data_IF_320751890813
#
_entry.id   IF_320751890813
#
_cell.length_a   1.000
_cell.length_b   1.000
_cell.length_c   1.000
_cell.angle_alpha   90.00
_cell.angle_beta   90.00
_cell.angle_gamma   90.00
#
_symmetry.space_group_name_H-M   'P 1'
#
loop_
_entity.id
_entity.type
_entity.pdbx_description
1 polymer ?
#
# COMPACT_ATOMS: atom_id res chain seq x y z
N UNK A 1 -0.36 13.00 -11.04
CA UNK A 1 -1.50 12.84 -10.73
C UNK A 1 -2.27 13.86 -11.29
N UNK A 2 -2.56 13.60 -12.42
CA UNK A 2 -2.88 14.83 -12.91
C UNK A 2 -2.34 16.48 -12.55
N UNK A 3 -3.02 17.24 -12.65
CA UNK A 3 -2.53 18.61 -12.33
C UNK A 3 -1.96 18.52 -10.58
N UNK A 4 -1.54 17.42 -9.74
CA UNK A 4 -1.30 17.20 -8.61
C UNK A 4 -0.11 16.74 -8.28
N UNK A 5 0.39 16.99 -7.64
CA UNK A 5 1.69 15.72 -7.08
C UNK A 5 1.28 15.57 -5.93
N UNK A 6 1.35 14.02 -5.38
CA UNK A 6 0.69 13.54 -4.87
C UNK A 6 2.21 12.46 -3.90
N UNK A 7 2.47 12.60 -2.33
CA UNK A 7 3.17 11.95 -1.81
C UNK A 7 2.28 11.70 -0.61
N UNK A 8 3.15 10.22 0.04
CA UNK A 8 2.65 9.98 1.50
C UNK A 8 4.28 9.89 2.67
N UNK A 9 4.05 10.37 3.79
CA UNK A 9 5.16 10.16 4.51
C UNK A 9 5.10 10.10 5.94
N UNK A 10 5.52 9.48 6.70
CA UNK A 10 5.66 9.66 7.93
C UNK A 10 7.31 10.16 8.95
N UNK A 11 8.08 10.47 7.91
CA UNK A 11 9.23 10.98 7.93
C UNK A 11 10.02 10.00 8.64
N UNK A 12 9.84 9.47 9.81
CA UNK A 12 10.44 8.44 10.51
C UNK A 12 9.58 6.96 11.24
N UNK A 13 9.48 6.32 11.07
CA UNK A 13 8.95 5.13 12.09
C UNK A 13 8.71 5.69 13.53
N UNK A 14 7.29 5.50 13.55
CA UNK A 14 7.06 6.14 15.02
C UNK A 14 6.68 5.24 16.05
N UNK A 15 7.79 5.94 17.04
CA UNK A 15 7.89 4.89 18.42
C UNK A 15 7.02 5.27 19.18
N UNK A 16 7.37 6.50 19.96
CA UNK A 16 6.45 7.46 20.58
C UNK A 16 4.66 7.76 20.46
N UNK A 17 3.74 7.02 21.31
CA UNK A 17 2.44 7.06 21.36
C UNK A 17 1.82 8.52 21.37
N UNK A 18 2.76 9.52 22.60
CA UNK A 18 1.89 10.36 22.67
C UNK A 18 2.24 11.97 22.89
N UNK A 19 3.35 11.73 21.67
CA UNK A 19 3.80 12.83 21.14
C UNK A 19 2.96 13.58 19.42
N UNK A 20 2.86 14.44 18.99
CA UNK A 20 2.00 14.49 17.64
C UNK A 20 2.92 13.45 16.86
N UNK A 21 2.70 12.36 16.59
CA UNK A 21 3.14 11.41 16.18
C UNK A 21 2.68 11.89 14.89
N UNK A 22 4.30 11.65 13.59
CA UNK A 22 3.63 11.81 12.21
C UNK A 22 2.95 10.51 11.90
N UNK A 23 1.72 10.19 11.89
CA UNK A 23 0.62 9.54 11.26
C UNK A 23 0.96 9.25 9.85
N UNK A 24 1.16 8.36 9.21
CA UNK A 24 1.19 8.84 7.41
C UNK A 24 0.52 9.44 7.35
N UNK A 25 0.69 10.77 6.46
CA UNK A 25 0.30 11.83 5.95
C UNK A 25 0.36 11.57 4.43
N UNK A 26 -0.84 11.92 3.74
CA UNK A 26 -1.12 11.67 2.61
C UNK A 26 -1.25 13.17 2.26
N UNK A 27 -0.48 14.06 1.10
CA UNK A 27 -0.80 14.75 0.52
C UNK A 27 -0.97 15.10 -1.21
N UNK A 28 -2.43 16.06 -1.36
CA UNK A 28 -1.74 16.09 -2.33
C UNK A 28 -1.70 18.02 -2.68
N UNK A 29 -1.14 18.65 -3.52
CA UNK A 29 -0.27 19.35 -3.91
C UNK A 29 -0.71 19.88 -5.36
N UNK A 30 -1.58 20.94 -5.18
CA UNK A 30 -2.17 21.61 -6.70
C UNK A 30 -0.67 22.37 -7.40
N UNK A 31 -0.22 21.77 -8.71
CA UNK A 31 1.00 22.27 -9.30
C UNK A 31 0.64 23.70 -9.92
N UNK A 32 -0.11 23.82 -10.64
CA UNK A 32 -0.83 25.66 -10.79
C UNK A 32 -0.77 26.47 -9.62
N UNK A 33 -1.16 25.96 -8.31
CA UNK A 33 -1.60 27.09 -7.05
C UNK A 33 -1.37 25.76 -5.63
N UNK A 34 -0.32 26.14 -5.01
CA UNK A 34 0.52 25.52 -4.13
C UNK A 34 -0.91 25.67 -2.56
N UNK A 35 -1.26 26.78 -2.81
CA UNK A 35 -1.97 27.50 -1.66
C UNK A 35 -3.32 26.55 -1.95
N UNK A 36 -3.79 25.26 -2.52
CA UNK A 36 -4.77 24.19 -2.97
C UNK A 36 -3.66 23.31 -2.29
N UNK A 37 -3.42 22.72 -1.25
CA UNK A 37 -2.99 21.52 -0.96
C UNK A 37 -4.11 21.27 0.05
N UNK A 38 -4.34 19.70 0.24
CA UNK A 38 -5.14 19.05 0.84
C UNK A 38 -4.19 17.99 1.46
N UNK A 39 -4.23 17.64 3.05
CA UNK A 39 -3.71 16.34 4.03
C UNK A 39 -4.78 15.48 4.45
N UNK A 40 -4.21 14.10 4.22
CA UNK A 40 -4.53 13.27 5.37
C UNK A 40 -4.18 12.14 6.23
N UNK A 41 -4.60 11.68 7.07
CA UNK A 41 -3.57 10.76 7.84
C UNK A 41 -5.45 9.43 7.70
N UNK A 42 -4.84 8.65 6.95
CA UNK A 42 -5.78 7.56 6.86
C UNK A 42 -5.49 6.44 8.00
N UNK A 43 -4.87 6.72 8.60
CA UNK A 43 -4.67 5.47 9.77
C UNK A 43 -4.15 5.98 10.87
N UNK A 44 -4.64 7.06 11.05
CA UNK A 44 -4.67 7.49 12.51
C UNK A 44 -5.65 6.92 13.40
N UNK A 45 -6.56 6.75 13.41
CA UNK A 45 -7.41 5.93 14.32
C UNK A 45 -7.01 4.53 14.04
N UNK A 46 -6.22 3.76 13.50
CA UNK A 46 -5.97 2.61 13.56
C UNK A 46 -4.77 2.43 14.93
N UNK A 47 -4.64 1.05 15.47
CA UNK A 47 -3.37 1.19 16.58
C UNK A 47 -2.86 0.10 16.21
N UNK A 48 -1.36 0.16 16.26
CA UNK A 48 -0.27 -0.82 15.89
C UNK A 48 -0.20 -1.54 17.12
N UNK A 49 0.02 -3.33 16.89
CA UNK A 49 0.10 -4.56 17.94
C UNK A 49 1.50 -3.39 18.86
N UNK A 50 1.62 -4.31 20.16
CA UNK A 50 2.59 -4.00 21.09
C UNK A 50 4.34 -3.46 20.87
N UNK A 51 4.47 -4.50 19.69
CA UNK A 51 5.56 -4.79 19.45
C UNK A 51 6.20 -4.43 18.10
N UNK A 52 4.93 -3.03 17.41
CA UNK A 52 5.07 -2.63 16.53
C UNK A 52 5.01 -0.90 16.55
N UNK A 53 6.58 -0.58 15.73
CA UNK A 53 5.52 0.98 15.43
C UNK A 53 4.49 1.38 15.28
N UNK A 54 3.93 2.03 15.69
CA UNK A 54 2.40 3.04 15.68
C UNK A 54 2.12 3.31 14.20
N UNK A 55 3.46 3.82 13.29
CA UNK A 55 3.49 3.81 11.92
C UNK A 55 4.76 3.91 11.53
N UNK A 56 4.99 2.92 10.46
CA UNK A 56 6.05 2.54 9.67
C UNK A 56 5.37 2.38 7.96
N UNK A 57 5.88 3.41 7.26
CA UNK A 57 5.71 3.36 5.74
C UNK A 57 7.09 3.31 4.76
N UNK A 58 7.62 2.52 4.23
CA UNK A 58 8.20 2.79 3.23
C UNK A 58 7.80 3.47 1.98
N UNK A 59 8.05 4.77 1.91
CA UNK A 59 7.62 6.28 0.85
C UNK A 59 7.41 5.51 -0.24
N UNK A 60 5.74 5.03 -0.65
CA UNK A 60 6.04 5.46 -2.24
C UNK A 60 4.06 4.91 -2.12
N UNK A 61 3.48 6.15 -3.42
CA UNK A 61 2.13 5.57 -3.26
C UNK A 61 1.80 5.01 -4.67
N UNK A 62 1.30 4.27 -4.60
CA UNK A 62 0.86 3.86 -6.07
C UNK A 62 -1.03 5.27 -6.74
N UNK A 63 -0.82 5.42 -7.82
CA UNK A 63 -2.21 6.43 -8.14
C UNK A 63 -2.98 5.82 -9.28
N UNK A 64 -4.01 5.67 -9.82
CA UNK A 64 -4.83 6.09 -10.73
C UNK A 64 -5.04 7.48 -10.98
N UNK A 65 -4.74 8.04 -11.86
CA UNK A 65 -4.74 9.53 -12.29
C UNK A 65 -6.31 9.05 -13.59
N UNK A 66 -7.03 8.57 -13.56
CA UNK A 66 -8.35 8.32 -14.59
C UNK A 66 -9.45 8.36 -13.43
N UNK A 67 -9.15 7.87 -12.24
CA UNK A 67 -10.27 7.98 -11.08
C UNK A 67 -10.04 8.56 -10.05
N UNK A 68 -9.10 9.63 -10.17
CA UNK A 68 -8.77 10.61 -8.92
C UNK A 68 -8.15 9.88 -8.04
N UNK A 69 -7.56 8.06 -8.01
CA UNK A 69 -7.19 7.16 -6.75
C UNK A 69 -6.07 7.46 -6.20
N UNK A 70 -5.67 6.79 -4.84
CA UNK A 70 -4.80 6.96 -4.60
C UNK A 70 -4.21 5.89 -3.47
N UNK A 71 -3.27 4.93 -3.78
CA UNK A 71 -3.27 3.89 -2.84
C UNK A 71 -2.27 4.01 -2.07
N UNK A 72 -2.33 3.93 -0.73
CA UNK A 72 -1.16 3.53 0.45
C UNK A 72 -1.81 2.93 1.51
N UNK A 73 -0.23 2.43 2.16
CA UNK A 73 -0.05 1.69 3.17
C UNK A 73 0.44 2.01 4.61
N UNK A 74 0.35 1.62 5.59
CA UNK A 74 1.37 1.48 7.12
C UNK A 74 1.16 0.01 7.37
N UNK A 75 2.71 -0.12 7.60
CA UNK A 75 3.03 -1.42 8.00
C UNK A 75 3.24 -1.29 9.39
N UNK A 76 2.99 -0.69 10.61
CA UNK A 76 2.78 -0.10 11.79
C UNK A 76 1.43 -0.55 12.41
N UNK A 77 0.43 -0.42 11.87
CA UNK A 77 -0.90 -0.63 12.44
C UNK A 77 -1.68 -1.61 11.31
N UNK A 78 -1.11 -2.22 9.77
CA UNK A 78 -0.61 -3.50 9.33
C UNK A 78 -2.08 -2.70 8.63
N UNK A 79 -1.96 -1.63 7.69
CA UNK A 79 -3.58 -1.19 7.11
C UNK A 79 -2.99 -0.82 5.58
N UNK A 80 -4.00 -1.00 4.43
CA UNK A 80 -3.92 -0.39 3.35
C UNK A 80 -5.40 0.39 3.10
N UNK A 81 -5.12 1.41 1.87
CA UNK A 81 -6.27 2.40 1.51
C UNK A 81 -6.11 2.51 0.14
N UNK A 82 -7.34 3.13 -0.24
CA UNK A 82 -8.09 3.66 -1.24
C UNK A 82 -8.38 4.89 -1.04
N UNK A 83 -7.59 6.09 -1.27
CA UNK A 83 -8.08 7.20 -1.56
C UNK A 83 -8.57 7.70 -2.63
N UNK A 84 -9.64 8.98 -2.32
CA UNK A 84 -10.07 9.55 -3.70
C UNK A 84 -9.73 11.26 -3.26
N UNK A 85 -9.43 11.78 -4.29
CA UNK A 85 -8.79 13.31 -4.80
C UNK A 85 -10.13 13.80 -5.00
N UNK A 86 -10.99 14.48 -4.66
CA UNK A 86 -12.35 15.61 -4.99
C UNK A 86 -12.33 16.80 -5.17
N UNK A 87 -12.61 17.63 -5.19
CA UNK A 87 -12.73 18.86 -5.48
C UNK A 87 -12.60 19.92 -4.36
N UNK A 88 -13.36 18.90 -2.67
CA UNK A 88 -12.81 19.66 -1.58
C UNK A 88 -12.20 18.77 -0.66
N UNK A 89 -11.09 17.34 -1.00
CA UNK A 89 -10.30 16.94 -0.48
C UNK A 89 -9.73 16.08 -0.93
N UNK A 90 -8.67 15.06 0.09
CA UNK A 90 -8.25 14.11 0.32
C UNK A 90 -9.54 12.95 0.88
N UNK A 91 -9.98 11.66 0.54
CA UNK A 91 -11.22 11.04 1.28
C UNK A 91 -10.72 9.79 1.26
N UNK A 92 -10.83 9.06 2.57
CA UNK A 92 -10.53 8.01 2.58
C UNK A 92 -12.26 7.01 1.91
N UNK A 93 -11.59 6.18 0.90
CA UNK A 93 -13.00 5.35 0.06
C UNK A 93 -12.70 4.21 0.58
N UNK A 94 -12.02 3.38 1.00
CA UNK A 94 -11.80 1.79 1.70
C UNK A 94 -10.73 2.11 2.29
N UNK A 95 -10.51 0.89 3.46
CA UNK A 95 -9.25 0.76 3.98
C UNK A 95 -9.36 -1.00 4.83
N UNK A 96 -8.07 -1.69 4.97
CA UNK A 96 -8.35 -2.73 5.10
C UNK A 96 -6.99 -3.07 5.84
N UNK A 97 -7.28 -4.66 6.38
CA UNK A 97 -6.33 -4.85 7.16
C UNK A 97 -5.73 -5.79 6.36
N UNK A 98 -4.11 -5.31 6.47
CA UNK A 98 -3.42 -6.02 5.60
C UNK A 98 -1.71 -5.65 5.49
N UNK A 99 -1.22 -6.50 6.35
CA UNK A 99 0.42 -6.11 6.86
C UNK A 99 1.49 -6.38 5.40
N UNK A 100 2.05 -4.87 5.17
CA UNK A 100 3.06 -5.33 4.40
C UNK A 100 3.77 -3.99 4.72
N UNK A 101 5.22 -4.44 4.33
CA UNK A 101 6.56 -3.60 4.74
C UNK A 101 7.05 -3.55 2.65
N UNK A 102 6.27 -3.73 1.58
CA UNK A 102 6.13 -3.80 0.69
C UNK A 102 5.62 -2.89 -0.53
N UNK A 103 6.06 -2.14 -1.75
CA UNK A 103 4.93 -1.45 -2.39
C UNK A 103 3.79 -1.88 -2.98
N UNK A 104 2.84 -1.28 -2.59
CA UNK A 104 1.47 -1.55 -3.93
C UNK A 104 1.77 -1.26 -5.25
N UNK A 105 1.68 -2.65 -6.37
CA UNK A 105 1.38 -1.68 -7.84
C UNK A 105 -0.01 -1.83 -7.96
N UNK A 106 -0.48 -1.17 -9.06
CA UNK A 106 -1.71 -0.90 -10.17
C UNK A 106 -1.80 -1.56 -11.00
N UNK A 107 -2.48 -2.39 -11.19
CA UNK A 107 -2.26 -3.18 -12.34
C UNK A 107 -4.03 -3.15 -13.39
N UNK A 108 -3.82 -3.31 -14.69
CA UNK A 108 -5.25 -3.69 -14.71
C UNK A 108 -5.68 -2.37 -15.99
N UNK A 109 -6.94 -2.52 -16.82
CA UNK A 109 -7.15 -1.65 -17.63
C UNK A 109 -7.63 -0.63 -16.77
N UNK A 110 -8.02 0.95 -16.85
CA UNK A 110 -9.02 1.77 -16.12
C UNK A 110 -10.15 0.97 -15.24
N UNK A 111 -11.37 0.53 -16.49
CA UNK A 111 -12.23 0.11 -16.02
C UNK A 111 -12.45 -0.89 -14.92
N UNK A 112 -11.23 -1.66 -14.96
CA UNK A 112 -11.07 -2.56 -13.64
C UNK A 112 -9.49 -2.81 -13.22
N UNK A 113 -9.48 -2.01 -12.44
CA UNK A 113 -8.09 -1.17 -11.68
C UNK A 113 -7.72 -2.60 -10.67
N UNK A 114 -6.49 -3.21 -10.48
CA UNK A 114 -6.58 -4.17 -9.28
C UNK A 114 -5.36 -3.47 -8.49
N UNK A 115 -5.44 -2.94 -7.06
CA UNK A 115 -4.43 -2.94 -6.63
C UNK A 115 -3.63 -4.59 -5.63
N UNK A 116 -2.17 -4.66 -5.89
CA UNK A 116 -1.56 -5.85 -5.59
C UNK A 116 -0.39 -5.40 -4.75
N UNK A 117 -0.80 -6.44 -4.10
CA UNK A 117 0.48 -5.61 -2.79
C UNK A 117 0.74 -7.17 -1.60
N UNK A 118 1.49 -7.31 -0.68
CA UNK A 118 1.81 -8.73 0.15
C UNK A 118 0.71 -8.35 1.22
N UNK A 119 0.92 -9.15 2.24
CA UNK A 119 0.31 -9.51 3.50
C UNK A 119 1.83 -10.73 4.25
N UNK A 120 2.12 -9.86 5.84
CA UNK A 120 3.30 -10.65 6.48
C UNK A 120 1.78 -11.43 7.08
N UNK A 121 1.94 -12.66 7.56
CA UNK A 121 0.71 -13.93 8.38
C UNK A 121 0.92 -13.17 9.77
N UNK A 122 0.20 -13.30 10.61
CA UNK A 122 0.38 -13.03 11.98
C UNK A 122 0.87 -13.88 12.49
N UNK A 123 1.71 -12.99 13.86
CA UNK A 123 2.80 -13.60 14.44
C UNK A 123 4.24 -13.37 13.95
N UNK A 124 4.23 -12.99 12.49
CA UNK A 124 5.56 -13.09 11.78
C UNK A 124 6.05 -11.17 12.01
N UNK A 125 7.28 -11.18 12.52
CA UNK A 125 7.93 -9.94 12.57
C UNK A 125 7.68 -9.02 10.96
N UNK A 126 7.24 -7.93 11.20
CA UNK A 126 7.29 -6.91 10.18
C UNK A 126 8.39 -6.58 9.85
N UNK A 127 9.08 -6.96 8.66
CA UNK A 127 10.73 -6.27 7.70
C UNK A 127 11.53 -7.21 8.14
N UNK A 128 11.34 -8.33 8.98
CA UNK A 128 11.95 -9.83 9.18
C UNK A 128 11.13 -11.10 9.13
N UNK A 129 10.35 -11.20 8.66
CA UNK A 129 8.87 -11.99 8.65
C UNK A 129 9.81 -12.91 7.18
N UNK A 130 9.53 -14.53 7.67
CA UNK A 130 10.17 -15.37 6.70
C UNK A 130 9.11 -16.12 5.34
N UNK A 131 7.62 -15.36 5.75
CA UNK A 131 6.63 -15.82 4.78
C UNK A 131 5.83 -14.65 4.62
N UNK A 132 5.01 -14.46 3.25
CA UNK A 132 4.26 -13.47 2.79
C UNK A 132 3.30 -14.52 1.94
N UNK A 133 1.86 -13.38 1.76
CA UNK A 133 0.98 -13.48 0.99
C UNK A 133 1.12 -12.53 -0.37
N UNK A 134 0.77 -12.96 -1.68
CA UNK A 134 0.36 -12.17 -2.40
C UNK A 134 -1.35 -12.00 -2.55
N UNK A 135 -1.86 -10.60 -2.52
CA UNK A 135 -2.85 -10.11 -2.43
C UNK A 135 -3.17 -9.06 -3.51
N UNK A 136 -4.49 -9.50 -4.02
CA UNK A 136 -5.26 -9.03 -5.17
C UNK A 136 -6.46 -8.68 -4.83
N UNK A 137 -6.65 -7.17 -5.00
CA UNK A 137 -7.62 -6.15 -4.57
C UNK A 137 -8.45 -5.35 -5.57
N UNK A 138 -9.58 -5.35 -5.95
CA UNK A 138 -10.80 -4.56 -6.33
C UNK A 138 -9.79 -2.78 -6.11
N UNK A 139 -9.61 -1.91 -6.90
CA UNK A 139 -9.03 -0.97 -6.76
C UNK A 139 -10.07 0.06 -5.85
N UNK A 140 -11.56 0.36 -7.12
CA UNK A 140 -12.30 0.94 -6.43
C UNK A 140 -13.30 0.29 -5.04
N UNK A 141 -12.74 -0.32 -4.39
CA UNK A 141 -13.41 -1.13 -3.20
C UNK A 141 -12.48 -1.63 -2.49
N UNK A 142 -11.24 -2.22 -2.63
CA UNK A 142 -11.01 -2.85 -1.29
C UNK A 142 -10.88 -4.49 -1.76
N UNK A 143 -12.18 -4.59 -2.13
CA UNK A 143 -12.50 -5.87 -2.10
C UNK A 143 -11.28 -7.22 -2.62
N UNK A 144 -11.11 -7.99 -1.84
CA UNK A 144 -9.87 -9.15 -2.40
C UNK A 144 -10.70 -10.15 -3.28
N UNK A 145 -10.38 -9.82 -4.62
CA UNK A 145 -10.01 -10.96 -5.73
C UNK A 145 -9.30 -12.31 -5.57
N UNK A 146 -8.20 -11.96 -5.08
CA UNK A 146 -7.44 -13.39 -4.95
C UNK A 146 -6.14 -13.29 -4.25
N UNK A 147 -5.75 -14.82 -2.90
CA UNK A 147 -4.65 -14.76 -2.21
C UNK A 147 -3.80 -15.53 -2.87
N UNK A 148 -2.22 -15.30 -2.55
CA UNK A 148 -1.86 -16.63 -3.13
C UNK A 148 -1.21 -17.65 -2.01
N UNK A 149 -1.30 -18.41 -1.80
CA UNK A 149 -0.20 -19.73 -1.09
C UNK A 149 0.56 -18.63 -0.23
N UNK A 150 1.06 -19.64 0.58
CA UNK A 150 2.37 -18.53 1.44
C UNK A 150 3.44 -19.19 0.50
N UNK A 151 4.47 -17.95 0.38
CA UNK A 151 5.34 -17.92 -0.19
C UNK A 151 6.52 -17.30 0.72
N UNK A 152 7.75 -17.75 0.47
CA UNK A 152 8.88 -17.24 1.02
C UNK A 152 8.67 -15.54 0.95
N UNK A 153 9.50 -15.03 2.11
CA UNK A 153 9.72 -13.47 2.23
C UNK A 153 10.00 -12.67 0.85
N UNK A 154 9.31 -11.46 0.92
CA UNK A 154 9.67 -10.91 0.02
C UNK A 154 10.10 -9.52 0.40
N UNK A 155 11.74 -9.21 -0.83
CA UNK A 155 12.51 -8.58 -0.23
C UNK A 155 11.31 -6.90 0.45
N UNK A 156 12.14 -6.36 1.88
CA UNK A 156 11.08 -4.87 1.95
C UNK A 156 11.12 -4.52 1.37
N UNK A 157 10.39 -3.50 1.18
CA UNK A 157 10.84 -1.97 -0.07
C UNK A 157 10.88 -2.44 -1.13
N UNK A 158 10.71 -3.83 -1.78
CA UNK A 158 10.46 -4.20 -3.30
C UNK A 158 8.84 -4.10 -3.56
N UNK A 159 8.71 -4.73 -4.38
CA UNK A 159 7.17 -4.58 -4.99
C UNK A 159 6.88 -5.65 -5.94
N UNK A 160 5.62 -6.70 -5.86
CA UNK A 160 5.49 -7.49 -7.29
C UNK A 160 4.87 -6.94 -7.56
N UNK A 161 5.47 -6.85 -9.05
CA UNK A 161 5.57 -6.33 -10.83
C UNK A 161 4.87 -7.28 -11.62
N UNK A 162 3.98 -6.93 -12.73
CA UNK A 162 3.22 -7.23 -13.27
C UNK A 162 4.69 -7.67 -14.27
N UNK A 163 4.65 -8.46 -15.35
CA UNK A 163 5.45 -8.64 -16.25
C UNK A 163 4.39 -9.24 -17.55
N UNK A 164 5.25 -9.64 -18.80
CA UNK A 164 4.45 -10.09 -19.95
C UNK A 164 3.56 -11.38 -19.97
N UNK A 165 2.45 -11.14 -20.54
CA UNK A 165 2.32 -12.83 -20.53
C UNK A 165 1.53 -13.02 -19.37
N UNK A 166 0.45 -12.55 -18.22
CA UNK A 166 0.17 -12.44 -17.32
C UNK A 166 1.08 -13.08 -15.88
N UNK A 167 1.77 -13.11 -16.34
CA UNK A 167 2.94 -13.67 -15.11
C UNK A 167 3.43 -12.14 -14.01
N UNK A 168 3.49 -12.41 -13.27
CA UNK A 168 4.34 -11.40 -12.09
C UNK A 168 5.25 -12.12 -11.72
N UNK A 169 5.74 -10.93 -10.83
CA UNK A 169 7.53 -11.31 -10.44
C UNK A 169 7.81 -10.32 -9.48
N UNK A 170 8.53 -11.01 -8.32
CA UNK A 170 9.37 -10.64 -6.63
C UNK A 170 10.16 -10.91 -6.22
N UNK A 171 10.59 -9.86 -6.00
CA UNK A 171 12.33 -9.76 -5.41
C UNK A 171 12.05 -10.78 -4.12
N UNK A 172 13.55 -11.54 -4.11
CA UNK A 172 14.57 -11.64 -3.08
C UNK A 172 15.48 -11.58 -2.70
N UNK A 173 16.43 -11.43 -1.42
CA UNK A 173 17.34 -10.85 -1.48
C UNK A 173 18.68 -10.88 -2.63
N UNK A 174 18.39 -12.30 -3.41
CA UNK A 174 19.28 -12.58 -4.07
C UNK A 174 18.75 -13.04 -5.32
N UNK A 175 17.61 -13.38 -5.62
CA UNK A 175 16.86 -13.79 -6.36
C UNK A 175 15.27 -12.89 -6.95
N UNK A 176 15.20 -13.13 -8.68
CA UNK A 176 13.80 -12.70 -9.28
C UNK A 176 12.89 -13.94 -9.41
N UNK A 177 11.37 -13.36 -8.62
CA UNK A 177 10.95 -15.19 -8.70
C UNK A 177 9.52 -14.67 -9.09
N UNK A 178 9.17 -15.83 -10.23
CA UNK A 178 7.85 -15.80 -11.01
C UNK A 178 6.76 -15.74 -10.25
N UNK A 179 5.97 -15.46 -10.16
CA UNK A 179 4.48 -15.66 -9.56
C UNK A 179 3.11 -15.74 -10.79
N UNK A 180 2.96 -17.33 -10.59
CA UNK A 180 2.28 -17.90 -11.69
C UNK A 180 1.11 -18.08 -10.78
N UNK A 181 -0.42 -17.57 -11.67
CA UNK A 181 -1.75 -18.17 -11.38
C UNK A 181 -1.97 -20.00 -11.78
N UNK A 182 -1.42 -20.88 -11.01
CA UNK A 182 -1.85 -22.18 -11.33
C UNK A 182 -3.40 -22.15 -11.02
N UNK A 183 -4.28 -22.98 -12.32
CA UNK A 183 -5.59 -23.51 -12.14
C UNK A 183 -5.71 -24.78 -10.77
N UNK A 184 -6.66 -24.44 -10.38
CA UNK A 184 -7.56 -25.35 -9.12
C UNK A 184 -7.23 -26.33 -9.40
N UNK A 185 -6.65 -27.49 -9.67
CA UNK A 185 -6.51 -28.96 -9.25
C UNK A 185 -7.62 -29.36 -8.38
#
# INVERSE_FOLDING_TARGET
MNDWVVFADNGKPVTQRDLPSPWLSVMAVNQADASKTFVIQPFKAFRSGPRYPVSFCPSAVSVDPAHNEIFVLDAGPGRIAGLQLRSDGLHTVWSERQRTTEFLALIGPSARRVVVGTDIPFGERLGKNKLDRVVWRVAATGRELARSRLLPAILNGSMVQPGYAGRMYYLQVDKLIELSVSPKT
#
